data_IF_685504578411
#
_entry.id   IF_685504578411
#
_cell.length_a   1.000
_cell.length_b   1.000
_cell.length_c   1.000
_cell.angle_alpha   90.00
_cell.angle_beta   90.00
_cell.angle_gamma   90.00
#
_symmetry.space_group_name_H-M   'P 1'
#
loop_
_entity.id
_entity.type
_entity.pdbx_description
1 polymer ?
#
# COMPACT_ATOMS: atom_id res chain seq x y z
N UNK A 1 -8.93 -6.12 21.14
CA UNK A 1 -7.58 -6.86 20.90
C UNK A 1 -7.36 -8.01 21.78
N UNK A 2 -6.90 -7.26 23.28
CA UNK A 2 -6.21 -8.01 23.98
C UNK A 2 -7.13 -9.09 24.19
N UNK A 3 -8.71 -9.39 24.55
CA UNK A 3 -9.62 -10.21 25.17
C UNK A 3 -9.94 -10.66 23.90
N UNK A 4 -9.15 -11.14 22.85
CA UNK A 4 -9.82 -11.91 21.54
C UNK A 4 -11.12 -12.38 21.21
N UNK A 5 -11.76 -11.27 22.09
CA UNK A 5 -13.27 -11.73 21.72
C UNK A 5 -14.39 -10.40 20.63
N UNK A 6 -15.26 -10.15 20.25
CA UNK A 6 -16.26 -9.25 19.83
C UNK A 6 -17.53 -9.59 20.31
N UNK A 7 -18.49 -8.61 20.54
CA UNK A 7 -19.78 -8.81 20.52
C UNK A 7 -20.69 -7.77 18.98
N UNK A 8 -21.36 -9.02 18.81
CA UNK A 8 -21.99 -8.46 17.27
C UNK A 8 -22.97 -7.13 17.89
N UNK A 9 -23.42 -6.24 16.89
CA UNK A 9 -23.74 -5.32 17.51
C UNK A 9 -25.48 -5.76 18.11
N UNK A 10 -26.59 -5.63 19.04
CA UNK A 10 -27.48 -6.13 19.31
C UNK A 10 -27.50 -7.51 19.85
N UNK A 11 -26.37 -8.18 20.01
CA UNK A 11 -25.88 -8.97 20.59
C UNK A 11 -25.88 -9.24 21.97
N UNK A 12 -26.48 -10.14 23.11
CA UNK A 12 -25.91 -10.32 24.38
C UNK A 12 -25.02 -11.48 24.40
N UNK A 13 -24.29 -11.77 23.88
CA UNK A 13 -23.09 -12.52 24.08
C UNK A 13 -21.63 -12.45 23.16
N UNK A 14 -20.75 -12.35 23.55
CA UNK A 14 -19.38 -12.71 23.37
C UNK A 14 -18.94 -13.86 22.27
N UNK A 15 -18.23 -13.57 21.22
CA UNK A 15 -17.75 -14.29 20.37
C UNK A 15 -16.46 -14.35 20.15
N UNK A 16 -15.25 -15.28 20.63
CA UNK A 16 -14.01 -15.78 21.00
C UNK A 16 -13.33 -15.55 19.54
N UNK A 17 -12.35 -15.29 19.39
CA UNK A 17 -11.96 -15.03 18.02
C UNK A 17 -10.45 -15.12 18.08
N UNK A 18 -9.78 -15.56 17.32
CA UNK A 18 -8.50 -16.02 16.62
C UNK A 18 -7.95 -15.53 15.00
N UNK A 19 -7.36 -14.10 15.46
CA UNK A 19 -7.34 -13.36 14.33
C UNK A 19 -6.03 -12.81 13.91
N UNK A 20 -5.56 -12.62 13.05
CA UNK A 20 -4.04 -11.63 12.32
C UNK A 20 -4.56 -10.45 12.35
N UNK A 21 -4.11 -9.56 12.95
CA UNK A 21 -4.54 -7.85 12.77
C UNK A 21 -3.74 -7.38 11.98
N UNK A 22 -3.95 -6.95 10.23
CA UNK A 22 -2.47 -5.93 9.57
C UNK A 22 -3.67 -4.59 9.68
N UNK A 23 -2.93 -3.86 9.73
CA UNK A 23 -3.66 -2.14 9.63
C UNK A 23 -2.62 -1.39 8.43
N UNK A 24 -3.09 -0.70 7.87
CA UNK A 24 -2.64 0.74 7.10
C UNK A 24 -3.20 2.03 7.15
N UNK A 25 -2.61 3.07 7.04
CA UNK A 25 -3.09 4.07 6.82
C UNK A 25 -1.56 4.99 6.27
N UNK A 26 -2.62 6.37 5.37
CA UNK A 26 -1.62 7.14 4.57
C UNK A 26 -1.60 8.27 6.11
N UNK A 27 -2.42 8.65 6.91
CA UNK A 27 -2.75 9.33 7.98
C UNK A 27 -1.37 9.10 8.80
N UNK A 28 -0.44 10.58 9.65
CA UNK A 28 0.16 10.37 10.75
C UNK A 28 -0.35 10.27 12.02
N UNK A 29 -0.25 8.88 12.62
CA UNK A 29 -1.33 8.36 13.54
C UNK A 29 -0.66 9.21 14.46
N UNK A 30 0.56 9.83 14.71
CA UNK A 30 1.37 9.94 16.03
C UNK A 30 0.31 11.38 16.33
N UNK A 31 0.10 12.45 15.49
CA UNK A 31 0.09 13.61 14.76
C UNK A 31 -1.29 13.69 15.19
N UNK A 32 -2.41 12.25 15.19
CA UNK A 32 -3.98 12.16 14.86
C UNK A 32 -4.14 11.88 16.97
N UNK A 33 -3.19 11.41 17.26
CA UNK A 33 -3.04 10.74 18.91
C UNK A 33 -3.04 12.33 19.71
N UNK A 34 -2.13 12.95 18.83
CA UNK A 34 -1.59 14.63 19.76
C UNK A 34 -2.49 14.86 19.47
N UNK A 35 -3.44 15.47 18.53
CA UNK A 35 -4.76 16.29 18.21
C UNK A 35 -6.11 15.74 18.63
N UNK A 36 -5.76 14.71 19.06
CA UNK A 36 -7.38 13.77 20.34
C UNK A 36 -8.54 13.10 19.61
N UNK A 37 -7.88 12.94 17.87
CA UNK A 37 -8.56 12.30 16.87
C UNK A 37 -8.70 10.73 16.84
N UNK A 38 -7.35 10.37 17.42
CA UNK A 38 -6.79 9.16 17.64
C UNK A 38 -7.30 8.48 18.76
N UNK A 39 -7.40 7.31 19.40
CA UNK A 39 -7.02 6.71 20.53
C UNK A 39 -5.72 6.17 20.86
N UNK A 40 -5.35 6.99 22.07
CA UNK A 40 -3.76 6.57 22.21
C UNK A 40 -3.49 5.23 22.63
N UNK A 41 -4.40 4.46 23.50
CA UNK A 41 -4.51 3.29 23.91
C UNK A 41 -4.50 2.17 22.59
N UNK A 42 -5.38 2.68 21.19
CA UNK A 42 -5.07 1.44 20.70
C UNK A 42 -3.97 1.73 19.49
N UNK A 43 -3.49 3.20 19.11
CA UNK A 43 -2.46 3.34 18.67
C UNK A 43 -1.40 2.75 19.24
N UNK A 44 -0.93 2.02 20.27
CA UNK A 44 -0.13 1.43 20.81
C UNK A 44 -0.22 0.33 20.70
N UNK A 45 -1.33 -0.26 20.80
CA UNK A 45 -1.28 -1.69 20.31
C UNK A 45 -1.68 -2.11 18.94
N UNK A 46 -1.62 -1.10 17.86
CA UNK A 46 -1.11 -1.22 16.31
C UNK A 46 0.16 -1.24 16.54
N UNK A 47 1.12 -0.02 16.81
CA UNK A 47 2.14 0.23 16.19
C UNK A 47 2.96 -0.71 16.93
N UNK A 48 2.90 -1.76 17.16
CA UNK A 48 3.92 -2.91 17.84
C UNK A 48 4.71 -3.38 16.37
N UNK A 49 4.60 -3.20 15.81
CA UNK A 49 5.56 -3.29 14.37
C UNK A 49 4.71 -2.32 13.22
N UNK A 50 5.72 -1.49 13.05
CA UNK A 50 5.61 -0.75 12.15
C UNK A 50 6.27 -0.97 10.47
N UNK A 51 5.79 -1.07 9.26
CA UNK A 51 6.50 -0.84 8.53
C UNK A 51 6.35 0.10 7.06
N UNK A 52 7.29 0.90 7.30
CA UNK A 52 7.32 2.41 6.13
C UNK A 52 6.99 1.91 5.01
N UNK A 53 6.03 2.01 4.07
CA UNK A 53 5.98 1.83 2.35
C UNK A 53 6.87 3.41 2.30
N UNK A 54 7.95 3.47 1.79
CA UNK A 54 8.07 4.12 0.91
C UNK A 54 7.54 4.30 -0.89
N UNK A 55 7.56 6.00 -0.92
CA UNK A 55 7.25 6.25 -2.11
C UNK A 55 7.91 5.93 -3.04
N UNK A 56 7.16 5.83 -4.43
CA UNK A 56 7.90 5.18 -5.69
C UNK A 56 8.84 6.27 -5.83
N UNK A 57 9.07 7.46 -5.31
CA UNK A 57 10.55 8.50 -5.93
C UNK A 57 11.50 8.15 -5.19
N UNK A 58 10.97 7.59 -3.97
CA UNK A 58 12.40 7.14 -2.91
C UNK A 58 12.84 6.02 -3.19
N UNK A 59 12.13 5.22 -4.12
CA UNK A 59 12.48 3.64 -4.38
C UNK A 59 12.55 3.94 -6.43
N UNK A 60 13.03 4.92 -7.06
CA UNK A 60 13.26 4.91 -8.50
C UNK A 60 13.84 3.72 -8.78
N UNK A 61 15.08 3.30 -8.46
CA UNK A 61 15.49 1.58 -8.77
C UNK A 61 14.37 0.50 -9.16
N UNK A 62 13.94 0.51 -8.88
CA UNK A 62 12.80 0.00 -8.77
C UNK A 62 11.68 -0.07 -10.21
N UNK A 63 11.54 1.75 -10.78
CA UNK A 63 10.91 1.79 -11.66
C UNK A 63 11.10 1.02 -12.78
N UNK A 64 12.24 0.59 -13.32
CA UNK A 64 12.22 -0.15 -14.41
C UNK A 64 11.79 -1.77 -14.54
N UNK A 65 11.69 -2.39 -12.94
CA UNK A 65 11.45 -3.90 -12.81
C UNK A 65 9.62 -3.85 -12.66
N UNK A 66 9.30 -2.71 -12.19
CA UNK A 66 7.77 -2.02 -12.38
C UNK A 66 7.31 -2.43 -13.52
N UNK A 67 7.82 -1.22 -14.24
CA UNK A 67 7.67 -1.13 -15.79
C UNK A 67 7.96 -2.42 -16.64
N UNK A 68 8.65 -3.36 -16.88
CA UNK A 68 8.81 -4.63 -17.31
C UNK A 68 7.60 -5.65 -16.72
N UNK A 69 7.42 -5.46 -15.52
CA UNK A 69 6.28 -6.52 -14.95
C UNK A 69 4.69 -6.03 -15.74
N UNK A 70 4.60 -4.28 -15.42
CA UNK A 70 3.09 -3.81 -15.88
C UNK A 70 2.92 -4.15 -17.95
N UNK A 71 3.83 -3.98 -18.26
CA UNK A 71 4.15 -4.23 -19.67
C UNK A 71 3.37 -5.87 -20.05
N UNK A 72 4.65 -6.56 -19.67
CA UNK A 72 4.48 -7.78 -19.70
C UNK A 72 3.12 -8.25 -19.55
N UNK A 73 2.30 -8.04 -18.35
CA UNK A 73 1.16 -8.28 -17.76
C UNK A 73 -0.16 -7.59 -18.79
N UNK A 74 0.06 -6.10 -18.90
CA UNK A 74 -0.77 -5.83 -20.09
C UNK A 74 -0.87 -6.77 -21.48
N UNK A 75 0.07 -7.25 -22.14
CA UNK A 75 0.87 -7.47 -23.48
C UNK A 75 -0.39 -9.27 -23.30
N UNK A 76 0.23 -9.75 -22.10
CA UNK A 76 -0.18 -10.86 -21.93
C UNK A 76 -2.15 -10.58 -21.75
N UNK A 77 -2.59 -9.51 -21.26
CA UNK A 77 -4.19 -9.25 -20.86
C UNK A 77 -4.76 -8.96 -22.61
N UNK A 78 -4.11 -8.26 -23.19
CA UNK A 78 -4.27 -7.86 -24.83
C UNK A 78 -4.17 -9.10 -25.80
N UNK A 79 -3.35 -10.25 -25.48
CA UNK A 79 -2.93 -11.60 -26.10
C UNK A 79 -2.38 -11.04 -27.12
N UNK A 80 -1.38 -9.60 -26.91
CA UNK A 80 -0.60 -9.40 -28.23
C UNK A 80 0.89 -9.80 -28.09
N UNK A 81 1.64 -9.75 -29.05
CA UNK A 81 3.03 -10.12 -29.06
C UNK A 81 4.07 -8.87 -27.90
N UNK A 82 5.11 -9.25 -27.06
CA UNK A 82 5.67 -9.06 -25.94
C UNK A 82 6.52 -7.11 -26.57
N UNK A 83 5.91 -6.16 -25.74
CA UNK A 83 6.28 -4.82 -25.97
C UNK A 83 7.40 -4.50 -25.07
N UNK A 84 7.79 -3.76 -25.67
CA UNK A 84 9.68 -3.05 -25.01
C UNK A 84 9.39 -1.69 -24.54
N UNK A 85 10.09 -1.41 -23.75
CA UNK A 85 9.95 0.15 -23.63
C UNK A 85 11.49 0.40 -23.99
N UNK A 86 11.90 1.81 -24.79
CA UNK A 86 13.32 1.75 -25.05
C UNK A 86 13.88 2.35 -23.88
N UNK A 87 15.17 2.74 -24.11
CA UNK A 87 16.40 2.91 -22.49
C UNK A 87 15.81 4.43 -22.16
N UNK A 88 15.59 5.09 -23.19
CA UNK A 88 15.29 6.70 -22.93
C UNK A 88 13.71 6.61 -22.69
N UNK A 89 12.61 6.07 -22.45
CA UNK A 89 10.96 5.82 -22.41
C UNK A 89 11.87 5.63 -20.45
N UNK A 90 12.71 4.47 -20.21
CA UNK A 90 12.93 3.76 -19.39
C UNK A 90 13.51 5.09 -18.15
N UNK A 91 14.14 5.88 -18.69
CA UNK A 91 14.70 6.90 -18.30
C UNK A 91 13.96 8.18 -17.87
N UNK A 92 13.44 8.27 -18.56
CA UNK A 92 11.97 9.23 -18.56
C UNK A 92 10.95 8.66 -17.14
N UNK A 93 10.67 7.84 -17.46
CA UNK A 93 9.77 6.81 -16.55
C UNK A 93 10.34 7.30 -15.33
N UNK A 94 11.82 7.06 -14.88
CA UNK A 94 12.40 6.97 -13.41
C UNK A 94 12.72 8.42 -13.43
N UNK A 95 13.02 8.95 -13.97
CA UNK A 95 13.06 10.74 -13.50
C UNK A 95 11.90 11.55 -13.35
N UNK A 96 10.48 10.64 -13.33
CA UNK A 96 9.31 11.36 -12.96
C UNK A 96 8.98 10.98 -11.35
N UNK A 97 8.29 12.07 -10.69
CA UNK A 97 8.90 11.90 -9.28
C UNK A 97 7.25 11.10 -8.59
N UNK A 98 5.53 10.71 -9.71
CA UNK A 98 5.16 9.48 -9.36
C UNK A 98 3.95 9.54 -8.09
N UNK A 99 3.70 11.10 -7.83
CA UNK A 99 2.26 11.48 -6.90
C UNK A 99 1.39 10.32 -6.75
N UNK A 100 1.09 9.53 -7.20
CA UNK A 100 0.18 8.66 -7.52
C UNK A 100 0.82 7.00 -7.47
N UNK A 101 2.28 7.36 -7.37
CA UNK A 101 3.14 6.30 -7.23
C UNK A 101 2.89 5.32 -7.99
N UNK A 102 2.79 3.28 -7.57
CA UNK A 102 2.23 2.49 -8.27
C UNK A 102 1.30 2.51 -9.26
N UNK A 103 0.54 3.39 -8.49
CA UNK A 103 -0.95 3.37 -9.27
C UNK A 103 -1.14 4.00 -10.48
N UNK A 104 -0.47 5.22 -10.40
CA UNK A 104 -0.12 6.35 -11.85
C UNK A 104 0.71 5.35 -12.44
N UNK A 105 1.87 4.86 -12.04
CA UNK A 105 2.64 4.34 -12.91
C UNK A 105 1.85 3.06 -13.60
N UNK A 106 1.10 2.18 -13.22
CA UNK A 106 0.37 1.15 -13.38
C UNK A 106 -0.83 2.30 -15.06
N UNK A 107 -1.16 3.33 -14.74
CA UNK A 107 -2.05 3.84 -15.43
C UNK A 107 -1.61 4.49 -16.72
N UNK A 108 -0.33 4.92 -16.04
CA UNK A 108 0.11 5.40 -18.19
C UNK A 108 0.70 4.01 -18.80
N UNK A 109 1.23 2.99 -18.40
CA UNK A 109 1.35 1.80 -18.58
C UNK A 109 0.60 1.87 -19.70
N UNK A 110 -0.51 1.09 -19.16
CA UNK A 110 -1.67 0.82 -19.49
C UNK A 110 -2.84 1.73 -20.74
#
# INVERSE_FOLDING_TARGET
IEQRSMRPVGANHEVQLDVRLITATNRNLEADVESGRFRQDLYYRLSVLGVRMPSLRERRDDIPALVHYFVEKLTEDLRCPPLGIDEKGIERLTSYDWPGNVRELKNVIE
#
